data_IF_051245262146
#
_entry.id   IF_051245262146
#
_cell.length_a   1.000
_cell.length_b   1.000
_cell.length_c   1.000
_cell.angle_alpha   90.00
_cell.angle_beta   90.00
_cell.angle_gamma   90.00
#
_symmetry.space_group_name_H-M   'P 1'
#
loop_
_entity.id
_entity.type
_entity.pdbx_description
1 polymer ?
#
# COMPACT_ATOMS: atom_id res chain seq x y z
N UNK A 1 -29.40 11.81 5.84
CA UNK A 1 -29.62 11.02 7.43
C UNK A 1 -28.45 10.88 7.96
N UNK A 2 -27.94 11.11 9.06
CA UNK A 2 -27.25 11.35 10.16
C UNK A 2 -26.53 9.93 9.83
N UNK A 3 -25.09 9.55 9.30
CA UNK A 3 -24.80 8.16 9.40
C UNK A 3 -24.25 7.64 10.64
N UNK A 4 -24.61 6.93 11.31
CA UNK A 4 -24.52 6.17 12.82
C UNK A 4 -23.13 5.69 12.43
N UNK A 5 -22.09 5.83 13.14
CA UNK A 5 -20.70 5.52 13.26
C UNK A 5 -21.07 4.32 13.72
N UNK A 6 -20.42 3.01 13.05
CA UNK A 6 -21.10 1.62 13.70
C UNK A 6 -19.27 1.58 14.33
N UNK A 7 -18.86 0.86 15.06
CA UNK A 7 -18.17 0.51 15.45
C UNK A 7 -17.45 -1.00 15.43
N UNK A 8 -17.06 -1.65 14.73
CA UNK A 8 -16.58 -2.69 14.91
C UNK A 8 -15.53 -3.61 15.38
N UNK A 9 -15.75 -4.74 15.72
CA UNK A 9 -14.40 -5.64 16.86
C UNK A 9 -13.18 -5.82 15.80
N UNK A 10 -11.78 -5.57 16.04
CA UNK A 10 -11.18 -5.63 14.86
C UNK A 10 -10.88 -7.40 13.96
N UNK A 11 -10.92 -8.04 14.90
CA UNK A 11 -11.02 -9.43 15.08
C UNK A 11 -12.27 -9.85 14.09
N UNK A 12 -13.02 -9.69 14.48
CA UNK A 12 -14.54 -9.89 13.77
C UNK A 12 -14.22 -9.08 12.21
N UNK A 13 -13.53 -7.98 11.81
CA UNK A 13 -13.41 -7.32 10.58
C UNK A 13 -12.62 -7.63 10.42
N UNK A 14 -11.67 -8.51 10.03
CA UNK A 14 -10.49 -9.20 10.19
C UNK A 14 -11.03 -10.63 9.20
N UNK A 15 -11.89 -11.71 10.33
CA UNK A 15 -12.41 -13.04 9.79
C UNK A 15 -13.48 -12.59 8.26
N UNK A 16 -14.60 -11.36 8.15
CA UNK A 16 -15.07 -11.34 7.42
C UNK A 16 -14.14 -10.69 6.11
N UNK A 17 -13.47 -10.08 6.51
CA UNK A 17 -12.06 -10.00 5.45
C UNK A 17 -11.40 -10.79 4.47
N UNK A 18 -11.07 -11.77 5.47
CA UNK A 18 -10.54 -12.88 4.90
C UNK A 18 -11.45 -13.70 4.23
N UNK A 19 -12.91 -13.90 4.67
CA UNK A 19 -13.40 -14.83 4.02
C UNK A 19 -13.95 -14.61 2.66
N UNK A 20 -13.75 -13.10 2.72
CA UNK A 20 -14.35 -12.51 1.22
C UNK A 20 -13.46 -13.05 0.10
N UNK A 21 -11.89 -12.84 0.52
CA UNK A 21 -10.80 -13.38 -0.18
C UNK A 21 -10.73 -14.54 -0.45
N UNK A 22 -10.65 -15.38 0.65
CA UNK A 22 -11.19 -17.02 0.47
C UNK A 22 -12.36 -17.13 -0.75
N UNK A 23 -13.70 -16.66 -0.87
CA UNK A 23 -14.31 -16.68 -1.74
C UNK A 23 -14.05 -16.45 -2.94
N UNK A 24 -13.16 -15.40 -3.26
CA UNK A 24 -12.78 -14.78 -4.80
C UNK A 24 -11.39 -15.76 -4.65
N UNK A 25 -11.33 -17.13 -4.34
CA UNK A 25 -10.10 -18.17 -4.88
C UNK A 25 -8.95 -17.83 -4.44
N UNK A 26 -8.17 -16.70 -3.44
CA UNK A 26 -7.29 -16.67 -2.96
C UNK A 26 -6.80 -18.14 -1.58
N UNK A 27 -5.72 -18.48 -1.59
CA UNK A 27 -5.29 -19.20 -0.52
C UNK A 27 -5.83 -19.17 1.17
N UNK A 28 -5.89 -19.99 1.77
CA UNK A 28 -5.95 -19.66 3.04
C UNK A 28 -4.61 -18.35 3.68
N UNK A 29 -3.90 -18.73 3.21
CA UNK A 29 -2.50 -18.01 3.67
C UNK A 29 -2.50 -16.65 2.96
N UNK A 30 -2.48 -16.24 2.20
CA UNK A 30 -3.19 -15.16 1.07
C UNK A 30 -4.24 -14.08 2.11
N UNK A 31 -5.50 -14.86 1.67
CA UNK A 31 -6.86 -14.22 2.25
C UNK A 31 -6.05 -13.64 3.54
N UNK A 32 -6.11 -14.11 4.45
CA UNK A 32 -5.11 -13.55 5.87
C UNK A 32 -4.42 -12.86 6.04
N UNK A 33 -3.16 -12.69 5.03
CA UNK A 33 -2.88 -11.79 4.83
C UNK A 33 -3.28 -10.47 4.30
N UNK A 34 -4.08 -10.14 3.19
CA UNK A 34 -4.78 -9.39 2.87
C UNK A 34 -5.20 -8.63 3.95
N UNK A 35 -6.49 -9.73 4.31
CA UNK A 35 -6.92 -8.98 5.75
C UNK A 35 -6.39 -8.18 6.87
N UNK A 36 -5.17 -8.55 7.20
CA UNK A 36 -4.01 -8.39 8.14
C UNK A 36 -3.78 -7.09 7.81
N UNK A 37 -3.47 -6.73 6.68
CA UNK A 37 -2.84 -5.54 6.06
C UNK A 37 -3.90 -4.43 6.05
N UNK A 38 -5.19 -4.81 5.28
CA UNK A 38 -5.90 -4.08 5.12
C UNK A 38 -6.87 -3.64 6.78
N UNK A 39 -6.65 -4.19 7.58
CA UNK A 39 -7.23 -4.22 8.92
C UNK A 39 -6.31 -3.21 9.76
N UNK A 40 -4.90 -3.12 9.76
CA UNK A 40 -3.36 -2.66 10.23
C UNK A 40 -3.49 -1.06 8.99
N UNK A 41 -4.16 -1.27 8.37
CA UNK A 41 -4.22 0.04 8.01
C UNK A 41 -5.68 1.01 8.92
N UNK A 42 -6.07 0.55 8.99
CA UNK A 42 -7.39 1.33 9.67
C UNK A 42 -6.96 1.17 11.41
N UNK A 43 -5.85 0.01 11.63
CA UNK A 43 -5.97 0.50 12.77
C UNK A 43 -4.62 1.49 12.93
N UNK A 44 -4.14 2.13 12.65
CA UNK A 44 -3.34 2.87 12.13
C UNK A 44 -3.90 3.96 11.59
N UNK A 45 -5.23 4.35 11.36
CA UNK A 45 -5.96 5.68 11.34
C UNK A 45 -6.01 5.70 9.70
N UNK A 46 -5.12 4.82 8.93
CA UNK A 46 -5.53 5.05 7.58
C UNK A 46 -6.63 4.28 6.64
N UNK A 47 -7.76 5.00 6.54
CA UNK A 47 -8.77 4.07 6.14
C UNK A 47 -8.80 4.40 5.09
N UNK A 48 -8.51 5.48 4.13
CA UNK A 48 -8.32 4.84 2.52
C UNK A 48 -7.02 3.87 2.03
N UNK A 49 -6.41 3.15 2.94
CA UNK A 49 -5.71 1.74 2.78
C UNK A 49 -6.32 0.73 3.14
N UNK A 50 -7.51 1.07 3.92
CA UNK A 50 -8.03 -0.29 4.93
C UNK A 50 -9.35 -0.99 4.17
N UNK A 51 -10.08 -1.54 4.57
CA UNK A 51 -11.07 -2.08 4.47
C UNK A 51 -12.25 -1.81 3.35
N UNK A 52 -12.38 -0.56 3.13
CA UNK A 52 -12.59 0.44 2.33
C UNK A 52 -12.47 -0.59 0.64
N UNK A 53 -10.87 -0.60 0.85
CA UNK A 53 -10.72 -1.12 -0.63
C UNK A 53 -11.04 -2.39 -1.07
N UNK A 54 -11.29 -3.43 0.06
CA UNK A 54 -12.25 -4.52 -0.46
C UNK A 54 -13.03 -4.65 -1.43
N UNK A 55 -13.85 -3.89 -2.04
CA UNK A 55 -14.91 -4.54 -3.26
C UNK A 55 -13.63 -4.01 -4.39
N UNK A 56 -13.11 -2.83 -4.60
CA UNK A 56 -11.96 -2.30 -5.74
C UNK A 56 -11.07 -3.47 -5.96
N UNK A 57 -10.32 -4.49 -4.87
CA UNK A 57 -9.64 -5.80 -5.26
C UNK A 57 -10.60 -6.88 -5.35
N UNK A 58 -12.06 -6.73 -5.02
CA UNK A 58 -12.35 -7.86 -5.90
C UNK A 58 -12.41 -7.54 -7.04
N UNK A 59 -12.99 -6.49 -7.62
CA UNK A 59 -13.35 -5.61 -9.18
C UNK A 59 -11.89 -6.07 -9.77
N UNK A 60 -10.52 -5.77 -9.37
CA UNK A 60 -9.55 -5.76 -10.01
C UNK A 60 -9.49 -7.27 -10.02
N UNK A 61 -9.73 -8.08 -9.25
CA UNK A 61 -9.46 -8.96 -9.24
C UNK A 61 -10.02 -10.32 -10.26
N UNK A 62 -11.51 -9.79 -10.80
CA UNK A 62 -12.33 -10.06 -11.80
C UNK A 62 -12.27 -10.06 -13.05
N UNK A 63 -11.96 -8.70 -12.77
CA UNK A 63 -11.33 -7.69 -14.34
C UNK A 63 -10.04 -8.59 -14.41
N UNK A 64 -8.88 -9.02 -13.58
CA UNK A 64 -7.69 -9.61 -13.98
C UNK A 64 -6.61 -8.82 -13.77
N UNK A 65 -6.83 -7.43 -13.74
CA UNK A 65 -5.50 -6.30 -13.32
C UNK A 65 -4.62 -7.30 -12.11
N UNK A 66 -5.01 -7.56 -10.74
CA UNK A 66 -4.45 -8.41 -9.95
C UNK A 66 -4.84 -9.95 -10.22
N UNK A 67 -3.86 -10.49 -9.89
CA UNK A 67 -4.07 -12.08 -9.48
C UNK A 67 -3.64 -12.98 -8.48
N UNK A 68 -4.88 -13.58 -8.22
CA UNK A 68 -4.11 -14.55 -6.75
C UNK A 68 -3.72 -15.61 -6.83
N UNK A 69 -2.93 -15.95 -6.09
CA UNK A 69 -2.05 -16.92 -6.27
C UNK A 69 -0.70 -16.60 -6.42
N UNK A 70 -0.31 -15.44 -6.90
CA UNK A 70 1.05 -14.84 -7.34
C UNK A 70 1.68 -14.96 -6.36
N UNK A 71 3.03 -14.87 -6.27
CA UNK A 71 4.47 -15.07 -6.01
C UNK A 71 5.84 -14.19 -6.20
N UNK A 72 6.21 -13.43 -5.65
CA UNK A 72 7.39 -13.05 -6.28
C UNK A 72 8.62 -13.81 -6.74
N UNK A 73 9.34 -13.43 -7.86
CA UNK A 73 10.09 -14.14 -8.52
C UNK A 73 11.40 -13.08 -8.67
N UNK A 74 12.63 -13.64 -8.40
CA UNK A 74 13.91 -12.90 -8.62
C UNK A 74 14.13 -13.03 -10.16
N UNK A 75 14.26 -11.51 -10.78
CA UNK A 75 14.44 -11.43 -12.34
C UNK A 75 16.15 -10.96 -12.33
N UNK A 76 16.47 -10.35 -11.13
CA UNK A 76 17.89 -10.39 -11.44
C UNK A 76 18.44 -9.73 -9.94
N UNK A 77 19.75 -10.61 -9.47
CA UNK A 77 20.49 -10.93 -7.97
C UNK A 77 21.85 -10.77 -8.21
N UNK A 78 22.17 -8.98 -7.53
CA UNK A 78 23.61 -9.18 -7.60
C UNK A 78 23.96 -9.02 -6.29
N UNK A 79 23.37 -9.76 -5.06
CA UNK A 79 24.09 -9.61 -4.04
C UNK A 79 23.10 -8.51 -3.06
N UNK A 80 23.94 -7.20 -3.48
CA UNK A 80 22.78 -6.01 -2.46
C UNK A 80 22.22 -5.06 -3.25
N UNK A 81 21.74 -5.55 -4.69
CA UNK A 81 20.73 -5.19 -5.54
C UNK A 81 20.41 -6.48 -5.65
N UNK A 82 18.30 -6.67 -5.95
CA UNK A 82 17.98 -7.87 -6.12
C UNK A 82 16.48 -6.96 -7.09
N UNK A 83 16.08 -7.24 -8.00
CA UNK A 83 15.10 -7.03 -9.09
C UNK A 83 14.28 -8.35 -9.20
N UNK A 84 12.41 -8.10 -7.82
CA UNK A 84 11.46 -9.33 -8.30
C UNK A 84 10.06 -8.19 -8.99
N UNK A 85 9.73 -9.74 -9.53
CA UNK A 85 8.52 -9.11 -10.63
C UNK A 85 7.33 -9.86 -9.66
N UNK A 86 6.33 -9.64 -9.76
CA UNK A 86 4.97 -9.55 -8.49
C UNK A 86 4.12 -10.11 -9.38
N UNK A 87 4.61 -10.46 -10.98
CA UNK A 87 3.36 -10.86 -11.91
C UNK A 87 1.92 -10.33 -11.46
N UNK A 88 1.47 -9.13 -10.80
CA UNK A 88 0.40 -8.63 -10.55
C UNK A 88 -0.37 -8.96 -9.77
N UNK A 89 0.24 -9.70 -8.68
CA UNK A 89 0.11 -10.77 -7.20
C UNK A 89 -0.19 -9.17 -6.80
N UNK A 90 -1.42 -9.68 -5.53
CA UNK A 90 -1.73 -9.18 -4.91
C UNK A 90 -0.42 -8.29 -3.84
N UNK A 91 -0.69 -6.99 -3.53
CA UNK A 91 0.48 -6.11 -3.46
C UNK A 91 0.78 -6.64 -1.84
N UNK A 92 -0.05 -7.18 -1.01
CA UNK A 92 0.06 -7.37 -0.05
C UNK A 92 1.17 -8.34 0.29
N UNK A 93 0.47 -9.52 -0.80
CA UNK A 93 1.57 -10.81 -0.68
C UNK A 93 3.24 -10.43 -1.19
N UNK A 94 3.25 -10.12 -2.62
CA UNK A 94 4.68 -9.58 -3.14
C UNK A 94 5.24 -8.63 -2.73
N UNK A 95 4.75 -7.81 -2.20
CA UNK A 95 5.48 -6.53 -1.75
C UNK A 95 6.22 -6.73 -0.18
N UNK A 96 5.51 -7.71 0.70
CA UNK A 96 5.89 -8.25 1.71
C UNK A 96 7.03 -9.26 1.25
N UNK A 97 6.84 -10.27 0.50
CA UNK A 97 8.34 -11.14 0.03
C UNK A 97 9.49 -10.23 -0.76
N UNK A 98 9.30 -9.10 -1.01
CA UNK A 98 10.21 -8.65 -1.39
C UNK A 98 10.43 -7.89 -0.50
N UNK A 99 10.13 -7.09 0.30
CA UNK A 99 10.51 -6.55 1.58
C UNK A 99 11.43 -7.53 2.69
N UNK A 100 10.90 -9.08 3.31
CA UNK A 100 10.90 -10.46 3.89
C UNK A 100 12.20 -10.15 3.01
N UNK A 101 13.11 -10.38 1.85
CA UNK A 101 14.14 -10.64 1.41
C UNK A 101 15.19 -9.64 1.14
N UNK A 102 14.65 -8.26 0.92
CA UNK A 102 15.47 -6.79 1.34
C UNK A 102 16.19 -7.10 2.52
N UNK A 103 15.53 -7.22 3.65
CA UNK A 103 15.77 -7.59 4.97
C UNK A 103 16.87 -8.19 5.07
N UNK A 104 16.98 -9.34 4.58
CA UNK A 104 17.73 -10.86 4.59
C UNK A 104 19.20 -10.14 3.88
N UNK A 105 18.79 -9.57 2.49
CA UNK A 105 19.83 -9.12 1.82
C UNK A 105 20.57 -8.06 2.78
N UNK A 106 20.06 -7.23 3.01
CA UNK A 106 20.70 -6.40 3.90
C UNK A 106 21.29 -6.48 5.33
N UNK A 107 20.71 -7.50 5.85
CA UNK A 107 21.54 -7.93 7.34
C UNK A 107 22.45 -8.77 6.74
N UNK A 108 22.53 -9.73 5.99
CA UNK A 108 23.69 -10.31 5.50
C UNK A 108 25.36 -9.57 4.48
N UNK A 109 24.95 -8.18 3.76
CA UNK A 109 25.43 -7.40 3.02
C UNK A 109 25.89 -5.99 3.50
N UNK A 110 24.98 -5.74 4.82
CA UNK A 110 24.86 -4.28 5.18
C UNK A 110 23.83 -3.72 4.82
N UNK A 111 23.69 -3.97 3.77
CA UNK A 111 22.66 -2.94 2.65
C UNK A 111 22.03 -3.46 2.02
N UNK A 112 20.71 -3.26 1.33
CA UNK A 112 20.13 -3.71 0.03
C UNK A 112 19.64 -2.49 -0.56
N UNK A 113 19.19 -2.61 -2.25
CA UNK A 113 18.62 -2.13 -3.13
C UNK A 113 17.53 -3.10 -3.20
N UNK A 114 16.30 -2.85 -3.49
CA UNK A 114 15.18 -4.20 -3.84
C UNK A 114 14.53 -3.33 -4.83
N UNK A 115 14.17 -3.73 -6.01
CA UNK A 115 12.78 -3.54 -7.17
C UNK A 115 12.49 -4.24 -7.13
N UNK A 116 10.25 -3.84 -6.87
CA UNK A 116 9.55 -4.72 -6.93
C UNK A 116 8.90 -4.24 -8.25
N UNK A 117 7.97 -4.72 -9.26
CA UNK A 117 7.60 -4.29 -10.41
C UNK A 117 6.41 -5.33 -10.58
N UNK A 118 5.50 -4.86 -11.49
CA UNK A 118 3.79 -5.53 -11.43
C UNK A 118 3.31 -6.10 -10.33
N UNK A 119 2.98 -5.49 -9.20
CA UNK A 119 2.78 -5.30 -8.10
C UNK A 119 1.17 -4.91 -8.26
N UNK A 120 0.48 -5.56 -7.75
CA UNK A 120 -0.99 -4.80 -7.59
C UNK A 120 -1.05 -3.90 -6.21
N UNK A 121 -2.04 -3.08 -6.00
CA UNK A 121 -2.03 -2.29 -4.75
C UNK A 121 -1.19 -2.30 -3.84
N UNK A 122 -0.64 -2.05 -3.01
CA UNK A 122 0.76 -2.63 -2.06
C UNK A 122 0.18 -1.94 -0.49
N UNK A 123 -1.18 -1.33 -0.50
CA UNK A 123 -1.69 -0.71 0.64
C UNK A 123 -0.83 0.83 1.03
N UNK A 124 -0.63 0.55 2.59
CA UNK A 124 0.11 1.61 3.58
C UNK A 124 1.42 1.16 3.57
N UNK A 125 2.26 1.94 3.14
CA UNK A 125 3.69 1.89 2.81
C UNK A 125 4.47 1.29 3.85
N UNK A 126 3.90 2.09 5.19
CA UNK A 126 4.61 2.08 6.77
C UNK A 126 4.67 0.72 7.23
N UNK A 127 3.67 -0.34 6.63
CA UNK A 127 3.56 -1.61 6.75
C UNK A 127 4.92 -1.88 6.56
N UNK A 128 5.32 -2.12 5.31
CA UNK A 128 6.81 -2.35 4.95
C UNK A 128 8.26 -1.45 5.51
N UNK A 129 7.87 -0.86 6.31
CA UNK A 129 9.02 0.20 6.54
C UNK A 129 9.06 -0.43 8.32
N UNK A 130 7.78 -0.64 8.82
CA UNK A 130 7.61 -0.96 10.01
C UNK A 130 8.71 -3.01 10.22
N UNK A 131 7.95 -3.60 9.23
CA UNK A 131 9.31 -4.71 8.86
C UNK A 131 10.54 -4.78 9.35
N UNK A 132 11.21 -3.57 8.34
CA UNK A 132 12.61 -3.27 8.74
C UNK A 132 12.69 -2.96 9.72
N UNK A 133 11.92 -1.82 10.66
CA UNK A 133 11.93 -1.36 12.14
C UNK A 133 12.15 -2.44 12.75
N UNK A 134 11.14 -3.28 12.76
CA UNK A 134 11.32 -4.50 13.68
C UNK A 134 12.58 -5.60 13.30
N UNK A 135 13.28 -5.52 12.08
CA UNK A 135 14.64 -5.79 12.72
C UNK A 135 16.04 -5.23 12.34
N UNK A 136 15.54 -4.30 12.83
CA UNK A 136 16.89 -3.24 13.49
C UNK A 136 16.94 -2.36 12.23
N UNK A 137 16.63 -1.80 10.84
CA UNK A 137 17.37 -1.76 9.83
C UNK A 137 16.51 -0.51 9.67
N UNK A 138 17.30 0.55 9.01
CA UNK A 138 16.54 1.96 8.56
C UNK A 138 16.12 1.00 7.14
N UNK A 139 14.79 1.81 6.59
CA UNK A 139 14.39 1.80 4.93
C UNK A 139 13.99 2.96 4.90
N UNK A 140 14.03 2.94 3.15
CA UNK A 140 13.50 4.03 2.54
C UNK A 140 13.30 3.90 1.44
N UNK A 141 11.50 4.08 1.12
CA UNK A 141 10.15 3.55 0.10
C UNK A 141 10.18 4.92 -0.51
N UNK A 142 10.18 4.23 -2.13
CA UNK A 142 9.74 5.34 -3.24
C UNK A 142 8.71 4.01 -4.09
N UNK A 143 7.45 5.00 -4.35
CA UNK A 143 6.20 4.08 -4.53
C UNK A 143 6.01 4.92 -6.08
N UNK A 144 5.91 4.08 -7.10
CA UNK A 144 4.62 4.64 -8.06
C UNK A 144 2.95 3.54 -8.05
N UNK A 145 2.61 4.18 -8.61
CA UNK A 145 1.25 3.39 -8.85
C UNK A 145 0.92 3.64 -10.76
N UNK A 146 1.35 2.62 -10.64
CA UNK A 146 0.87 2.05 -13.04
C UNK A 146 -0.47 2.16 -12.71
N UNK A 147 -0.90 3.40 -13.87
CA UNK A 147 -2.70 3.45 -13.95
C UNK A 147 -3.17 4.28 -13.08
N UNK A 148 -2.68 5.20 -12.41
CA UNK A 148 -2.93 6.23 -11.58
C UNK A 148 -2.84 7.53 -11.69
N UNK A 149 -2.86 8.08 -12.61
CA UNK A 149 -2.49 9.49 -13.31
C UNK A 149 -3.58 10.53 -12.61
N UNK A 150 -3.31 11.24 -11.39
CA UNK A 150 -4.45 11.77 -10.57
C UNK A 150 -3.51 13.70 -10.65
N UNK A 151 -2.54 13.05 -10.75
CA UNK A 151 -1.11 14.74 -9.90
C UNK A 151 -1.19 15.63 -11.36
N UNK A 152 -1.39 16.96 -11.38
CA UNK A 152 -0.98 17.74 -12.18
C UNK A 152 0.91 18.55 -11.81
N UNK A 153 2.04 17.97 -12.44
CA UNK A 153 3.41 18.87 -12.28
C UNK A 153 2.69 19.98 -12.09
N UNK A 154 3.55 20.58 -10.99
CA UNK A 154 3.80 22.29 -10.88
C UNK A 154 4.25 23.10 -12.08
N UNK A 155 3.15 23.52 -12.18
CA UNK A 155 2.86 24.59 -13.17
C UNK A 155 2.01 24.12 -14.37
N UNK A 156 1.63 22.82 -14.17
CA UNK A 156 0.75 22.10 -15.41
C UNK A 156 -0.80 22.16 -14.75
N UNK A 157 -2.01 22.10 -15.75
CA UNK A 157 -3.22 21.62 -15.35
C UNK A 157 -3.35 20.28 -15.36
N UNK A 158 -2.60 20.00 -15.96
CA UNK A 158 -3.61 18.26 -16.42
C UNK A 158 -2.71 16.92 -15.72
N UNK A 159 -3.21 15.79 -15.55
CA UNK A 159 -2.51 14.90 -14.44
C UNK A 159 -1.54 14.07 -15.38
N UNK A 160 -0.39 13.85 -14.74
CA UNK A 160 0.57 13.23 -15.40
C UNK A 160 1.38 12.29 -14.13
N UNK A 161 1.17 12.27 -12.77
CA UNK A 161 2.08 11.60 -12.11
C UNK A 161 0.92 10.75 -10.78
N UNK A 162 1.26 9.57 -10.48
CA UNK A 162 0.58 9.53 -9.19
C UNK A 162 0.81 9.88 -8.20
N UNK A 163 -0.16 9.41 -6.73
CA UNK A 163 0.38 10.58 -5.53
C UNK A 163 1.82 9.61 -5.14
N UNK A 164 2.44 8.71 -5.83
CA UNK A 164 3.60 8.48 -5.74
C UNK A 164 4.23 8.53 -3.91
N UNK A 165 3.99 7.91 -3.23
CA UNK A 165 4.17 8.07 -1.88
C UNK A 165 5.72 7.83 -1.62
N UNK A 166 6.35 8.38 -0.38
CA UNK A 166 7.60 8.22 0.07
C UNK A 166 7.31 8.08 1.43
N UNK A 167 8.19 6.75 1.50
CA UNK A 167 7.91 6.21 3.34
C UNK A 167 9.28 6.33 3.72
N UNK A 168 9.80 6.47 5.02
CA UNK A 168 10.90 6.34 5.41
C UNK A 168 10.91 5.63 7.05
N UNK A 169 11.65 4.37 7.55
CA UNK A 169 11.26 4.11 8.67
C UNK A 169 12.87 4.06 9.59
N UNK A 170 12.82 4.47 10.41
CA UNK A 170 14.21 4.66 11.75
C UNK A 170 13.78 4.01 12.72
N UNK A 171 14.86 2.75 12.87
CA UNK A 171 14.91 2.67 14.29
C UNK A 171 15.42 3.08 15.84
N UNK A 172 14.88 3.54 16.66
CA UNK A 172 15.39 4.31 17.69
C UNK A 172 15.46 3.30 19.19
N UNK A 173 16.32 4.26 19.97
CA UNK A 173 16.20 2.91 21.77
C UNK A 173 14.84 3.84 22.19
N UNK A 174 14.34 5.18 21.96
CA UNK A 174 13.23 5.58 22.54
C UNK A 174 12.05 5.42 21.41
N UNK A 175 12.27 5.00 20.59
CA UNK A 175 10.94 4.19 19.61
C UNK A 175 11.31 5.00 18.23
N UNK A 176 10.69 4.22 16.91
CA UNK A 176 10.81 4.20 15.91
C UNK A 176 10.46 5.71 15.24
N UNK A 177 11.10 6.39 14.41
CA UNK A 177 10.18 7.41 13.63
C UNK A 177 10.17 6.49 12.32
N UNK A 178 8.51 7.10 12.22
CA UNK A 178 8.04 6.53 10.49
C UNK A 178 7.72 7.79 9.89
N UNK A 179 7.72 7.80 9.05
CA UNK A 179 7.20 9.09 7.96
C UNK A 179 6.61 8.18 6.66
N UNK A 180 5.08 8.69 6.49
CA UNK A 180 4.77 7.38 5.24
C UNK A 180 3.96 8.49 5.18
N UNK A 181 3.73 8.79 3.47
CA UNK A 181 2.89 10.30 2.95
C UNK A 181 2.95 10.16 1.27
N UNK A 182 1.70 10.56 0.78
CA UNK A 182 1.75 11.06 -0.88
C UNK A 182 2.20 11.74 -1.07
N UNK A 183 3.10 12.25 -2.11
CA UNK A 183 3.88 13.63 -2.35
C UNK A 183 2.56 14.64 -3.33
N UNK A 184 1.53 14.24 -3.58
CA UNK A 184 0.17 14.69 -3.93
C UNK A 184 0.18 15.26 -2.13
N UNK A 185 -0.32 16.67 -2.65
CA UNK A 185 -1.28 17.94 -1.51
C UNK A 185 -2.11 17.05 -0.67
N UNK A 186 -3.08 15.99 -1.34
CA UNK A 186 -3.65 15.18 -0.50
C UNK A 186 -3.75 14.19 -1.13
N UNK A 187 -4.10 12.95 -0.14
CA UNK A 187 -3.97 11.85 -0.80
C UNK A 187 -5.67 11.51 -1.64
N UNK A 188 -5.93 10.30 -2.57
CA UNK A 188 -6.63 10.20 -3.29
C UNK A 188 -7.88 9.77 -2.18
N UNK A 189 -7.67 8.82 -1.60
CA UNK A 189 -8.41 8.17 -0.63
C UNK A 189 -9.55 9.58 0.49
N UNK A 190 -8.51 10.90 0.76
CA UNK A 190 -9.27 11.71 0.83
C UNK A 190 -10.32 12.54 0.52
N UNK A 191 -9.60 12.88 -1.03
CA UNK A 191 -10.84 13.01 -2.48
C UNK A 191 -11.99 12.58 -2.39
N UNK A 192 -11.76 10.87 -2.02
CA UNK A 192 -13.03 9.97 -2.35
C UNK A 192 -13.86 10.16 -0.98
N UNK A 193 -13.51 10.08 0.19
CA UNK A 193 -13.97 10.85 1.25
C UNK A 193 -14.82 12.17 0.94
N UNK A 194 -14.08 12.52 0.80
CA UNK A 194 -14.93 14.29 0.64
C UNK A 194 -15.80 14.33 0.01
N UNK A 195 -15.67 13.62 -1.60
CA UNK A 195 -16.76 13.77 -2.81
C UNK A 195 -18.22 12.88 -1.99
N UNK A 196 -18.08 11.90 -0.89
CA UNK A 196 -19.01 10.94 -0.64
C UNK A 196 -19.50 11.56 0.86
N UNK A 197 -19.30 13.28 0.80
CA UNK A 197 -20.08 13.84 1.97
C UNK A 197 -19.03 13.47 3.06
N UNK A 198 -17.87 13.35 3.30
CA UNK A 198 -16.74 13.60 4.44
C UNK A 198 -16.14 15.14 4.65
N UNK A 199 -15.45 15.66 5.19
CA UNK A 199 -14.75 16.54 5.34
C UNK A 199 -14.35 17.30 4.36
N UNK A 200 -14.17 18.45 3.92
CA UNK A 200 -13.85 19.37 2.71
C UNK A 200 -12.47 19.35 2.98
N UNK A 201 -11.71 19.26 1.67
CA UNK A 201 -10.37 19.23 1.25
C UNK A 201 -9.88 20.51 1.63
N UNK A 202 -8.72 20.64 2.10
CA UNK A 202 -7.96 21.52 1.79
C UNK A 202 -8.08 22.86 0.75
N UNK A 203 -7.99 24.33 1.26
CA UNK A 203 -7.99 24.74 -0.37
C UNK A 203 -6.55 24.95 -1.42
N UNK A 204 -6.84 24.80 -2.31
CA UNK A 204 -5.93 24.35 -3.67
C UNK A 204 -5.64 22.94 -3.83
N UNK A 205 -6.18 22.29 -2.92
CA UNK A 205 -6.05 20.58 -3.06
C UNK A 205 -6.97 19.89 -4.51
N UNK A 206 -7.36 20.79 -5.01
CA UNK A 206 -8.00 20.20 -6.25
C UNK A 206 -7.74 21.59 -7.19
N UNK A 207 -7.75 21.22 -8.81
CA UNK A 207 -7.42 22.48 -9.99
C UNK A 207 -8.82 22.23 -10.79
N UNK A 208 -9.46 22.55 -11.60
CA UNK A 208 -9.98 22.62 -11.91
C UNK A 208 -9.37 22.04 -13.79
N UNK A 209 -10.39 21.84 -14.86
CA UNK A 209 -9.71 21.62 -16.41
C UNK A 209 -9.12 22.45 -16.89
N UNK A 210 -9.02 23.63 -16.41
CA UNK A 210 -8.47 25.09 -16.80
C UNK A 210 -7.68 25.61 -15.73
N UNK A 211 -7.70 25.23 -14.26
CA UNK A 211 -6.76 25.72 -13.61
C UNK A 211 -7.26 25.72 -12.21
#
# INVERSE_FOLDING_TARGET
MASTDLLIPAALLEDVVNRIFLATGCSQTEARRIATHLLGANLAGHDSHGVVRVPRYVEWQEEGFVLAGQQASIVSDGGAFVLLDGHYGFGQTVAKQATDLAIERAVANGSCIMGLRNAGHIGRVGDYAEMAIAAGLISVHFVNVAGSVLVAPFGGTERRFSTAPFCVGVPLPEGPVLLDFATSFVAEGKVLVASNGGKALPEGALIEPDG
#
